data_IF_959958347810
#
_entry.id   IF_959958347810
#
_cell.length_a   1.000
_cell.length_b   1.000
_cell.length_c   1.000
_cell.angle_alpha   90.00
_cell.angle_beta   90.00
_cell.angle_gamma   90.00
#
_symmetry.space_group_name_H-M   'P 1'
#
loop_
_entity.id
_entity.type
_entity.pdbx_description
1 polymer ?
#
# COMPACT_ATOMS: atom_id res chain seq x y z
N UNK A 1 -2.91 -3.98 -23.13
CA UNK A 1 -3.96 -4.25 -22.29
C UNK A 1 -3.43 -3.29 -21.01
N UNK A 2 -4.54 -2.57 -20.58
CA UNK A 2 -4.10 -2.17 -19.07
C UNK A 2 -3.60 -2.62 -17.75
N UNK A 3 -2.72 -2.78 -16.84
CA UNK A 3 -2.50 -3.71 -15.98
C UNK A 3 -3.02 -3.07 -14.81
N UNK A 4 -3.82 -2.00 -14.93
CA UNK A 4 -5.15 -1.65 -13.93
C UNK A 4 -6.30 -2.23 -13.88
N UNK A 5 -7.18 -3.04 -13.01
CA UNK A 5 -8.29 -3.48 -13.25
C UNK A 5 -8.90 -2.70 -11.89
N UNK A 6 -10.10 -2.00 -12.12
CA UNK A 6 -11.22 -1.60 -11.24
C UNK A 6 -11.28 -2.28 -9.90
N UNK A 7 -11.13 -2.09 -8.97
CA UNK A 7 -11.65 -2.88 -7.73
C UNK A 7 -10.61 -3.76 -7.34
N UNK A 8 -9.07 -4.05 -7.69
CA UNK A 8 -7.98 -4.53 -7.70
C UNK A 8 -7.33 -4.35 -6.25
N UNK A 9 -7.02 -4.81 -5.69
CA UNK A 9 -6.04 -4.98 -4.50
C UNK A 9 -4.93 -5.82 -4.63
N UNK A 10 -3.53 -5.19 -4.44
CA UNK A 10 -2.74 -6.28 -4.07
C UNK A 10 -1.78 -5.50 -3.00
N UNK A 11 -1.25 -6.74 -2.30
CA UNK A 11 -0.81 -7.34 -1.26
C UNK A 11 1.03 -6.87 -1.14
N UNK A 12 1.20 -5.84 -0.88
CA UNK A 12 3.08 -6.13 -1.12
C UNK A 12 3.51 -6.00 0.35
N UNK A 13 4.41 -7.34 0.70
CA UNK A 13 5.00 -7.50 2.01
C UNK A 13 6.32 -6.88 1.71
N UNK A 14 6.45 -5.90 3.04
CA UNK A 14 7.86 -5.07 3.06
C UNK A 14 8.88 -5.71 4.53
N UNK A 15 9.98 -6.04 4.26
CA UNK A 15 10.73 -6.27 5.56
C UNK A 15 11.20 -4.92 6.37
N UNK A 16 10.86 -4.62 7.41
CA UNK A 16 11.20 -2.95 8.08
C UNK A 16 12.98 -3.13 7.21
N UNK A 17 13.55 -4.26 7.98
CA UNK A 17 15.20 -4.10 8.13
C UNK A 17 15.84 -3.77 6.49
N UNK A 18 14.92 -4.31 5.64
CA UNK A 18 15.73 -4.04 4.16
C UNK A 18 14.46 -3.80 2.87
N UNK A 19 14.06 -2.38 2.98
CA UNK A 19 13.59 -1.99 2.19
C UNK A 19 14.28 -2.43 0.52
N UNK A 20 15.54 -2.35 -0.02
CA UNK A 20 15.67 -2.80 -1.18
C UNK A 20 15.48 -4.06 -1.93
N UNK A 21 14.78 -5.10 -0.55
CA UNK A 21 14.85 -6.56 -1.07
C UNK A 21 13.25 -6.41 -2.24
N UNK A 22 12.67 -5.32 -2.29
CA UNK A 22 11.30 -5.20 -3.59
C UNK A 22 11.67 -5.19 -4.45
N UNK A 23 10.62 -6.23 -5.09
CA UNK A 23 10.80 -6.12 -6.74
C UNK A 23 10.77 -4.93 -7.61
N UNK A 24 11.34 -4.82 -8.24
CA UNK A 24 11.17 -3.71 -9.24
C UNK A 24 9.53 -3.68 -9.55
N UNK A 25 8.90 -4.53 -10.01
CA UNK A 25 7.21 -4.33 -10.37
C UNK A 25 6.55 -4.28 -8.81
N UNK A 26 7.16 -4.69 -7.77
CA UNK A 26 6.29 -4.07 -6.45
C UNK A 26 6.85 -2.29 -6.06
N UNK A 27 8.08 -1.87 -6.73
CA UNK A 27 8.24 -0.53 -6.84
C UNK A 27 7.69 0.37 -7.51
N UNK A 28 7.08 -0.34 -9.29
CA UNK A 28 6.32 0.22 -10.12
C UNK A 28 4.77 0.24 -9.23
N UNK A 29 4.36 -0.53 -8.68
CA UNK A 29 2.88 -0.51 -7.97
C UNK A 29 3.04 0.61 -7.43
N UNK A 30 4.07 0.51 -6.27
CA UNK A 30 3.93 1.90 -5.15
C UNK A 30 4.14 2.84 -5.79
N UNK A 31 4.44 3.29 -6.57
CA UNK A 31 4.65 4.35 -7.37
C UNK A 31 3.42 5.15 -8.74
N UNK A 32 2.54 3.96 -8.72
CA UNK A 32 1.76 3.88 -9.72
C UNK A 32 0.01 3.46 -9.10
N UNK A 33 -0.09 3.29 -8.12
CA UNK A 33 -1.36 2.86 -7.76
C UNK A 33 -2.30 4.16 -7.72
N UNK A 34 -3.38 4.02 -7.55
CA UNK A 34 -4.38 5.03 -7.03
C UNK A 34 -4.36 5.13 -5.73
N UNK A 35 -4.70 3.96 -5.07
CA UNK A 35 -4.71 4.13 -3.36
C UNK A 35 -3.69 3.40 -2.83
N UNK A 36 -3.25 3.73 -2.19
CA UNK A 36 -2.07 3.36 -1.04
C UNK A 36 -2.71 3.28 0.01
N UNK A 37 -1.91 2.47 0.86
CA UNK A 37 -2.92 1.88 2.07
C UNK A 37 -1.75 1.19 2.71
N UNK A 38 -1.16 1.47 4.03
CA UNK A 38 -0.41 0.75 5.07
C UNK A 38 -1.47 0.91 6.23
N UNK A 39 -0.57 0.23 7.13
CA UNK A 39 -1.13 -0.04 8.58
C UNK A 39 -0.36 0.83 9.48
N UNK A 40 0.50 1.14 9.26
CA UNK A 40 1.71 2.20 10.04
C UNK A 40 2.15 3.40 9.20
N UNK A 41 1.83 4.70 9.88
CA UNK A 41 2.39 5.98 9.35
C UNK A 41 4.13 5.77 9.29
N UNK A 42 4.48 5.53 9.88
CA UNK A 42 6.16 5.15 10.33
C UNK A 42 6.37 4.37 8.64
N UNK A 43 6.50 3.41 9.13
CA UNK A 43 6.23 2.29 7.75
C UNK A 43 6.62 2.88 6.87
N UNK A 44 4.95 3.17 6.19
CA UNK A 44 5.56 3.31 4.91
C UNK A 44 6.01 4.81 4.37
N UNK A 45 6.28 6.06 5.40
CA UNK A 45 6.89 7.00 5.05
C UNK A 45 8.63 6.25 4.54
N UNK A 46 8.67 5.70 5.87
CA UNK A 46 10.05 5.13 5.45
C UNK A 46 10.74 4.43 4.45
N UNK A 47 9.83 3.69 4.04
CA UNK A 47 9.48 2.65 2.41
C UNK A 47 10.19 3.85 1.66
N UNK A 48 8.35 4.52 1.60
CA UNK A 48 8.68 6.00 0.25
C UNK A 48 9.92 6.65 0.32
N UNK A 49 10.44 6.86 1.39
CA UNK A 49 11.72 7.61 1.03
C UNK A 49 12.55 7.15 0.78
N UNK A 50 12.77 5.73 1.46
CA UNK A 50 13.93 4.94 0.91
C UNK A 50 13.88 4.46 -0.86
N UNK A 51 12.79 4.93 -1.31
CA UNK A 51 12.41 4.54 -2.91
C UNK A 51 12.64 5.38 -3.43
N UNK A 52 12.54 6.84 -2.99
CA UNK A 52 12.55 8.23 -3.33
C UNK A 52 11.04 8.28 -4.15
N UNK A 53 9.85 7.61 -3.37
CA UNK A 53 8.84 8.08 -3.95
C UNK A 53 8.08 8.98 -3.30
N UNK A 54 7.52 10.36 -3.64
CA UNK A 54 6.80 10.89 -3.17
C UNK A 54 5.32 10.74 -3.37
N UNK A 55 4.41 10.84 -2.24
CA UNK A 55 3.16 10.19 -2.76
C UNK A 55 2.14 10.15 -1.51
N UNK A 56 0.79 10.44 -1.43
CA UNK A 56 0.35 10.29 0.12
C UNK A 56 -0.20 8.58 -0.01
N UNK A 57 -0.57 8.39 0.97
CA UNK A 57 -1.04 7.08 1.22
C UNK A 57 -2.04 7.38 2.66
N UNK A 58 -3.04 6.01 2.55
CA UNK A 58 -3.86 6.32 3.95
C UNK A 58 -4.18 4.85 5.07
N UNK A 59 -4.03 5.06 5.74
CA UNK A 59 -3.97 4.08 7.13
C UNK A 59 -4.67 3.60 7.30
N UNK A 60 -4.83 2.14 7.46
CA UNK A 60 -5.84 1.49 7.53
C UNK A 60 -5.24 0.13 8.29
N UNK A 61 -5.55 0.04 9.97
CA UNK A 61 -5.23 -0.75 10.73
C UNK A 61 -6.25 -1.26 12.19
N UNK A 62 -5.47 -2.21 12.64
CA UNK A 62 -6.72 -2.67 13.79
C UNK A 62 -7.38 -0.99 14.78
N UNK A 63 -7.26 -0.35 15.05
CA UNK A 63 -7.73 1.30 15.26
C UNK A 63 -8.77 1.77 14.38
N UNK A 64 -8.62 1.51 13.05
CA UNK A 64 -9.83 1.64 12.27
C UNK A 64 -10.92 0.94 12.73
N UNK A 65 -11.87 2.13 12.45
CA UNK A 65 -13.57 1.75 12.81
C UNK A 65 -14.10 1.32 11.77
N UNK A 66 -15.42 0.64 11.98
CA UNK A 66 -15.89 -0.35 11.05
C UNK A 66 -16.59 0.65 9.96
N UNK A 67 -16.73 1.89 10.18
CA UNK A 67 -17.00 3.01 9.16
C UNK A 67 -15.86 3.19 8.49
N UNK A 68 -14.72 3.42 8.98
CA UNK A 68 -13.36 3.37 7.92
C UNK A 68 -13.05 2.64 7.10
N UNK A 69 -13.28 1.25 7.46
CA UNK A 69 -12.89 0.06 6.79
C UNK A 69 -14.33 -0.15 5.92
N UNK A 70 -15.26 0.22 6.02
CA UNK A 70 -16.46 0.24 4.60
C UNK A 70 -15.70 1.03 4.03
N UNK A 71 -15.60 2.46 4.14
CA UNK A 71 -14.95 3.39 3.27
C UNK A 71 -13.94 2.75 2.77
N UNK A 72 -12.87 2.09 3.21
CA UNK A 72 -11.65 1.79 2.46
C UNK A 72 -12.04 0.63 1.15
N UNK A 73 -12.85 -0.01 2.28
CA UNK A 73 -13.64 -1.15 0.87
C UNK A 73 -14.45 -0.75 -0.57
N UNK A 74 -15.11 0.39 -0.23
CA UNK A 74 -15.62 1.24 -1.12
C UNK A 74 -14.64 2.30 -2.16
N UNK A 75 -13.42 2.26 -1.59
CA UNK A 75 -12.62 3.04 -2.21
C UNK A 75 -11.92 2.18 -3.28
N UNK A 76 -11.45 1.14 -2.45
CA UNK A 76 -10.60 -0.24 -3.24
C UNK A 76 -11.12 -0.45 -4.32
N UNK A 77 -12.75 -0.70 -4.57
CA UNK A 77 -13.41 -0.97 -5.63
C UNK A 77 -13.39 0.17 -6.66
N UNK A 78 -13.70 1.42 -6.10
CA UNK A 78 -13.83 2.52 -7.24
C UNK A 78 -12.53 2.71 -7.93
N UNK A 79 -11.09 2.54 -7.53
CA UNK A 79 -9.73 2.93 -7.36
C UNK A 79 -9.39 1.73 -8.77
N UNK A 80 -8.95 2.28 -9.27
CA UNK A 80 -7.64 1.34 -10.30
C UNK A 80 -6.39 0.78 -9.86
N UNK A 81 -6.82 -0.24 -8.95
CA UNK A 81 -5.72 -0.49 -8.74
C UNK A 81 -5.02 0.37 -7.38
N UNK A 82 -5.24 -0.67 -6.48
CA UNK A 82 -5.14 0.14 -4.83
C UNK A 82 -3.91 -0.91 -4.37
N UNK A 83 -2.71 -0.80 -3.57
CA UNK A 83 -2.03 -1.60 -2.82
C UNK A 83 -2.24 -1.24 -1.10
N UNK A 84 -1.96 -2.82 -0.44
CA UNK A 84 -1.45 -2.61 0.62
C UNK A 84 -0.44 -2.83 1.39
N UNK A 85 0.17 -2.29 1.74
CA UNK A 85 2.18 -2.66 2.46
C UNK A 85 1.66 -3.04 3.96
N UNK A 86 2.05 -4.16 3.84
CA UNK A 86 1.73 -4.95 5.14
C UNK A 86 3.70 -4.83 5.63
N UNK A 87 3.74 -5.29 6.74
CA UNK A 87 5.02 -5.29 7.45
C UNK A 87 5.06 -7.23 7.58
N UNK A 88 6.09 -7.82 6.80
CA UNK A 88 6.52 -9.30 6.62
C UNK A 88 7.44 -9.66 7.73
N UNK A 89 7.95 -8.64 8.47
CA UNK A 89 9.04 -9.06 9.35
C UNK A 89 8.66 -9.49 10.66
N UNK A 90 7.25 -10.05 10.78
CA UNK A 90 6.87 -10.41 12.21
C UNK A 90 6.69 -11.72 12.08
N UNK A 91 7.22 -12.47 12.79
CA UNK A 91 7.20 -13.95 12.83
C UNK A 91 5.90 -14.09 14.06
#
# INVERSE_FOLDING_TARGET
MSGNETGTLTLVSVSLGNPGDLTDRAKVLLRNCELLIGEESRIVSTLLKSLSIERTFSLCNEHSSHTDIVEFAEEILRRNGSVLISDAGTP
#
